data_IF_684891325408
#
_entry.id   IF_684891325408
#
_cell.length_a   1.000
_cell.length_b   1.000
_cell.length_c   1.000
_cell.angle_alpha   90.00
_cell.angle_beta   90.00
_cell.angle_gamma   90.00
#
_symmetry.space_group_name_H-M   'P 1'
#
loop_
_entity.id
_entity.type
_entity.pdbx_description
1 polymer ?
#
# COMPACT_ATOMS: atom_id res chain seq x y z
N UNK A 1 -5.81 -6.84 6.80
CA UNK A 1 -6.26 -5.60 5.67
C UNK A 1 -5.03 -5.66 5.48
N UNK A 2 -4.47 -5.36 4.04
CA UNK A 2 -3.18 -4.61 3.38
C UNK A 2 -3.74 -3.59 2.88
N UNK A 3 -3.16 -2.56 2.61
CA UNK A 3 -3.63 -1.34 1.74
C UNK A 3 -2.37 -0.69 0.96
N UNK A 4 -2.52 -0.39 0.04
CA UNK A 4 -1.72 0.79 -1.13
C UNK A 4 -2.43 2.70 -0.73
N UNK A 5 -2.11 3.13 -0.14
CA UNK A 5 -2.98 4.59 -0.02
C UNK A 5 -2.33 5.81 0.16
N UNK A 6 -3.43 6.96 0.08
CA UNK A 6 -2.90 8.19 0.23
C UNK A 6 -4.31 9.23 0.47
N UNK A 7 -3.70 10.58 1.22
CA UNK A 7 -5.36 11.22 0.50
C UNK A 7 -4.40 12.89 0.10
N UNK A 8 -5.25 13.20 -0.81
CA UNK A 8 -4.93 14.88 -0.96
C UNK A 8 -4.04 14.95 -1.71
N UNK A 9 -3.49 14.20 -2.27
CA UNK A 9 -2.32 14.09 -3.69
C UNK A 9 -0.99 14.32 -2.98
N UNK A 10 -0.88 13.93 -1.26
CA UNK A 10 0.34 13.87 -0.44
C UNK A 10 0.65 12.17 -0.51
N UNK A 11 2.13 12.52 -1.48
CA UNK A 11 3.20 11.82 -1.72
C UNK A 11 4.03 11.52 -0.35
N UNK A 12 4.56 10.76 0.22
CA UNK A 12 4.72 9.26 -0.56
C UNK A 12 3.65 7.96 -0.37
N UNK A 13 2.97 7.44 -1.34
CA UNK A 13 2.15 6.32 -0.58
C UNK A 13 2.77 5.65 0.80
N UNK A 14 1.40 4.87 1.50
CA UNK A 14 1.32 4.12 2.45
C UNK A 14 0.70 2.78 2.38
N UNK A 15 1.76 1.99 3.07
CA UNK A 15 1.41 0.81 2.71
C UNK A 15 1.22 0.34 4.17
N UNK A 16 0.31 -0.15 4.54
CA UNK A 16 -0.38 -0.61 5.66
C UNK A 16 -0.94 -1.82 5.97
N UNK A 17 -0.58 -2.43 7.02
CA UNK A 17 -1.38 -3.69 7.43
C UNK A 17 -2.10 -3.27 8.69
N UNK A 18 -3.77 -3.49 8.69
CA UNK A 18 -4.85 -3.79 9.71
C UNK A 18 -4.97 -5.06 10.46
N UNK A 19 -4.90 -5.09 11.56
CA UNK A 19 -5.38 -6.16 12.21
C UNK A 19 -6.05 -5.92 13.26
N UNK A 20 -7.25 -6.87 13.56
CA UNK A 20 -7.52 -6.65 15.19
C UNK A 20 -6.71 -7.07 16.15
N UNK A 21 -7.28 -6.80 17.49
CA UNK A 21 -6.74 -7.91 18.41
C UNK A 21 -6.51 -9.22 18.03
N UNK A 22 -5.71 -9.88 18.70
CA UNK A 22 -5.90 -11.64 18.74
C UNK A 22 -6.80 -12.00 19.40
N UNK A 23 -6.78 -13.37 19.57
CA UNK A 23 -7.92 -14.33 20.25
C UNK A 23 -7.84 -14.24 21.73
N UNK A 24 -6.67 -13.96 21.74
CA UNK A 24 -5.94 -13.82 23.34
C UNK A 24 -5.00 -12.82 23.56
N UNK A 25 -5.06 -12.58 25.40
CA UNK A 25 -4.43 -11.33 25.43
C UNK A 25 -2.97 -11.16 25.02
N UNK A 26 -1.99 -12.08 24.72
CA UNK A 26 -0.85 -11.72 24.38
C UNK A 26 -1.03 -12.38 23.12
N UNK A 27 -1.87 -12.03 21.95
CA UNK A 27 -1.76 -11.87 20.50
C UNK A 27 -1.61 -10.94 20.08
N UNK A 28 -0.55 -10.08 19.72
CA UNK A 28 0.09 -8.93 19.11
C UNK A 28 0.63 -9.44 17.98
N UNK A 29 0.09 -8.14 16.48
CA UNK A 29 1.07 -7.90 15.38
C UNK A 29 1.56 -6.89 15.61
N UNK A 30 2.98 -7.10 15.70
CA UNK A 30 3.40 -6.14 15.69
C UNK A 30 4.78 -5.91 14.71
N UNK A 31 5.20 -4.93 14.35
CA UNK A 31 6.03 -4.75 13.09
C UNK A 31 7.81 -4.67 13.74
N UNK A 32 9.00 -5.43 13.36
CA UNK A 32 10.02 -4.91 14.22
C UNK A 32 10.56 -3.40 13.88
N UNK A 33 11.08 -2.92 13.78
CA UNK A 33 11.64 -1.77 14.07
C UNK A 33 13.10 -1.76 12.73
N UNK A 34 13.39 -2.51 12.92
CA UNK A 34 14.50 -2.96 11.70
C UNK A 34 14.09 -4.01 11.27
N UNK A 35 14.17 -3.31 9.75
CA UNK A 35 13.22 -4.60 8.62
C UNK A 35 14.48 -4.53 7.27
N UNK A 36 14.44 -5.55 6.80
CA UNK A 36 15.10 -5.09 5.11
C UNK A 36 14.11 -4.83 4.06
N UNK A 37 14.23 -3.22 3.91
CA UNK A 37 13.29 -2.87 3.16
C UNK A 37 13.58 -0.95 3.14
N UNK A 38 13.42 -0.38 1.61
CA UNK A 38 13.56 0.42 1.22
C UNK A 38 12.95 1.80 1.94
N UNK A 39 11.69 1.51 2.31
CA UNK A 39 10.96 2.77 2.55
C UNK A 39 10.93 2.76 4.44
N UNK A 40 10.18 3.67 4.85
CA UNK A 40 10.64 4.22 6.34
C UNK A 40 9.11 3.98 6.93
N UNK A 41 9.46 3.50 8.75
CA UNK A 41 8.64 2.66 9.24
C UNK A 41 7.77 3.82 9.52
N UNK A 42 6.32 4.03 9.40
CA UNK A 42 5.34 5.16 10.36
C UNK A 42 4.52 4.18 11.26
N UNK A 43 4.44 3.79 11.58
CA UNK A 43 3.82 2.63 12.56
C UNK A 43 4.22 1.40 12.44
N UNK A 44 4.24 0.76 14.00
CA UNK A 44 4.57 -0.59 14.08
C UNK A 44 4.07 -1.38 14.74
N UNK A 45 2.11 -1.03 15.18
CA UNK A 45 1.72 -1.80 15.94
C UNK A 45 0.67 -1.93 14.57
N UNK A 46 -0.19 -3.03 14.65
CA UNK A 46 -0.60 -3.24 13.51
C UNK A 46 -2.44 -3.62 14.23
N UNK A 47 -2.75 -3.41 15.40
CA UNK A 47 -3.85 -3.29 16.04
C UNK A 47 -4.53 -1.87 15.98
N UNK A 48 -5.59 -1.72 15.33
CA UNK A 48 -6.23 -0.95 15.02
C UNK A 48 -7.11 -0.70 15.99
N UNK A 49 -7.10 -1.45 17.04
CA UNK A 49 -7.76 -0.87 18.54
C UNK A 49 -7.29 -0.02 19.05
N UNK A 50 -5.53 -0.08 19.19
CA UNK A 50 -4.56 0.61 20.10
C UNK A 50 -3.83 1.86 19.32
N UNK A 51 -3.97 2.06 17.84
CA UNK A 51 -3.27 3.25 17.25
C UNK A 51 -4.49 4.41 16.43
N UNK A 52 -5.80 4.14 16.53
CA UNK A 52 -7.42 4.70 15.90
C UNK A 52 -7.10 4.79 14.49
N UNK A 53 -6.64 3.25 14.23
CA UNK A 53 -6.87 2.51 13.12
C UNK A 53 -6.07 3.18 12.17
N UNK A 54 -4.78 3.62 12.68
CA UNK A 54 -3.60 3.72 11.57
C UNK A 54 -3.32 2.52 11.30
N UNK A 55 -2.76 1.20 11.97
CA UNK A 55 -2.18 0.07 11.75
C UNK A 55 -0.84 0.30 11.55
N UNK A 56 0.26 -0.80 11.11
CA UNK A 56 1.67 -0.82 11.06
C UNK A 56 1.53 -0.15 9.46
N UNK A 57 2.27 1.10 9.25
CA UNK A 57 2.10 1.54 8.43
C UNK A 57 4.06 1.45 7.73
N UNK A 58 4.33 1.76 6.45
CA UNK A 58 5.14 1.97 5.72
C UNK A 58 4.86 3.11 4.99
N UNK A 59 5.69 4.14 4.89
CA UNK A 59 6.45 5.38 4.30
C UNK A 59 7.05 4.77 2.81
N UNK A 60 6.51 4.76 1.60
CA UNK A 60 7.28 4.11 -0.27
C UNK A 60 8.44 5.47 -0.05
N UNK A 61 9.35 5.06 -0.43
CA UNK A 61 10.58 6.15 -0.82
C UNK A 61 10.39 6.84 -1.82
N UNK A 62 10.78 7.80 -1.67
CA UNK A 62 10.59 9.02 -3.29
C UNK A 62 8.88 9.00 -3.00
N UNK A 63 8.98 10.20 -4.45
CA UNK A 63 7.73 10.88 -4.61
C UNK A 63 6.48 9.89 -6.03
N UNK A 64 7.25 9.63 -6.58
CA UNK A 64 6.84 8.86 -8.23
C UNK A 64 5.86 7.42 -7.61
N UNK A 65 5.54 7.64 -6.72
CA UNK A 65 4.87 5.86 -5.90
C UNK A 65 3.14 6.74 -6.09
N UNK A 66 2.91 7.96 -5.87
CA UNK A 66 1.61 8.14 -5.50
C UNK A 66 1.61 9.23 -6.34
N UNK A 67 0.24 9.94 -6.21
CA UNK A 67 -0.28 10.92 -6.98
C UNK A 67 0.46 11.39 -8.23
N UNK A 68 -0.05 12.63 -8.17
CA UNK A 68 0.36 13.95 -9.69
C UNK A 68 1.84 13.30 -9.61
N UNK A 69 2.65 13.13 -9.22
CA UNK A 69 3.81 12.71 -9.74
C UNK A 69 4.29 11.41 -10.21
N UNK A 70 3.10 10.30 -9.75
CA UNK A 70 3.24 8.85 -10.24
C UNK A 70 2.57 9.29 -11.74
N UNK A 71 1.43 9.76 -11.59
CA UNK A 71 0.73 10.20 -13.08
C UNK A 71 1.35 10.94 -13.90
N UNK A 72 2.18 11.98 -13.31
CA UNK A 72 3.06 12.50 -14.42
C UNK A 72 4.26 11.52 -15.23
N UNK A 73 4.74 10.97 -14.30
CA UNK A 73 5.30 9.63 -14.66
C UNK A 73 4.79 8.47 -15.37
N UNK A 74 3.71 8.75 -15.81
CA UNK A 74 3.25 7.44 -16.81
C UNK A 74 2.78 6.50 -16.08
N UNK A 75 2.91 6.09 -14.49
CA UNK A 75 2.64 5.53 -13.51
C UNK A 75 3.91 4.53 -13.48
N UNK A 76 3.11 3.33 -12.74
CA UNK A 76 4.45 2.40 -12.39
C UNK A 76 3.81 0.74 -12.32
N UNK A 77 4.39 0.05 -11.71
CA UNK A 77 3.82 -1.65 -11.00
C UNK A 77 3.94 -1.30 -9.67
N UNK A 78 3.23 -2.22 -9.33
CA UNK A 78 2.94 -2.76 -7.75
C UNK A 78 2.76 -4.39 -7.78
N UNK A 79 3.65 -4.65 -7.02
CA UNK A 79 3.34 -5.96 -6.95
C UNK A 79 3.27 -6.31 -5.08
N UNK A 80 2.56 -7.47 -5.13
CA UNK A 80 2.31 -7.97 -3.34
C UNK A 80 2.79 -9.30 -3.06
N UNK A 81 3.92 -9.86 -2.64
CA UNK A 81 3.53 -11.04 -2.54
C UNK A 81 3.37 -11.39 -0.90
N UNK A 82 2.49 -12.45 -0.91
CA UNK A 82 1.94 -12.79 0.46
C UNK A 82 2.46 -13.93 0.66
N UNK A 83 2.89 -14.43 1.92
CA UNK A 83 2.80 -16.01 1.93
C UNK A 83 2.62 -16.01 3.63
N UNK A 84 2.98 -17.28 4.39
CA UNK A 84 2.77 -17.37 5.76
C UNK A 84 3.58 -17.07 6.57
N UNK A 85 5.18 -16.67 6.04
CA UNK A 85 5.94 -16.04 6.42
C UNK A 85 6.09 -14.74 6.52
N UNK A 86 5.65 -13.78 5.61
CA UNK A 86 5.73 -12.42 4.75
C UNK A 86 4.80 -11.94 4.67
N UNK A 87 4.65 -10.77 4.38
CA UNK A 87 3.88 -9.79 3.07
C UNK A 87 5.28 -8.77 2.65
N UNK A 88 5.40 -8.65 1.27
CA UNK A 88 5.98 -7.97 0.64
C UNK A 88 5.47 -7.01 -0.35
N UNK A 89 5.95 -5.66 -0.45
CA UNK A 89 5.54 -4.75 -1.16
C UNK A 89 6.73 -4.64 -2.22
N UNK A 90 6.45 -4.22 -3.55
CA UNK A 90 7.51 -4.05 -4.30
C UNK A 90 6.78 -2.40 -5.23
N UNK A 91 7.30 -1.69 -5.58
CA UNK A 91 7.42 -0.59 -6.46
C UNK A 91 8.40 -0.36 -7.60
N UNK A 92 7.85 -0.06 -8.34
CA UNK A 92 8.92 0.37 -9.71
C UNK A 92 7.87 1.40 -10.56
N UNK A 93 8.74 2.77 -10.42
CA UNK A 93 8.15 3.82 -11.51
C UNK A 93 8.12 2.93 -13.01
N UNK A 94 7.62 3.70 -14.12
CA UNK A 94 7.11 3.14 -15.36
C UNK A 94 8.33 3.27 -15.97
N UNK A 95 9.43 3.89 -15.90
CA UNK A 95 10.80 3.49 -16.57
C UNK A 95 11.96 3.33 -16.08
N UNK A 96 11.70 2.50 -15.01
CA UNK A 96 12.85 1.86 -14.47
C UNK A 96 13.19 0.74 -14.91
N UNK A 97 14.52 0.79 -15.04
CA UNK A 97 14.92 -0.39 -15.71
C UNK A 97 15.72 -1.68 -15.17
N UNK A 98 15.07 -2.01 -13.68
CA UNK A 98 15.22 -2.82 -12.78
C UNK A 98 13.91 -3.43 -12.77
N UNK A 99 12.90 -2.71 -13.63
CA UNK A 99 11.85 -3.72 -13.26
C UNK A 99 11.56 -4.97 -13.80
N UNK A 100 11.59 -6.45 -12.85
CA UNK A 100 12.18 -7.79 -13.89
C UNK A 100 10.73 -7.74 -14.66
N UNK A 101 11.04 -9.04 -15.94
CA UNK A 101 10.79 -9.19 -17.09
C UNK A 101 9.16 -9.85 -16.88
N UNK A 102 9.07 -10.26 -16.20
CA UNK A 102 7.76 -11.72 -15.68
C UNK A 102 7.13 -9.95 -15.25
N UNK A 103 7.25 -8.58 -14.18
CA UNK A 103 6.56 -8.14 -13.72
C UNK A 103 5.77 -7.32 -14.65
N UNK A 104 7.10 -6.96 -15.66
CA UNK A 104 6.64 -5.73 -16.90
C UNK A 104 5.74 -6.47 -17.84
N UNK A 105 5.76 -7.65 -18.08
CA UNK A 105 5.10 -8.28 -19.44
C UNK A 105 4.03 -9.12 -18.91
N UNK A 106 3.79 -9.53 -17.60
CA UNK A 106 2.85 -10.54 -16.89
C UNK A 106 3.26 -12.14 -17.87
N UNK A 107 3.96 -12.73 -17.50
CA UNK A 107 4.31 -14.44 -17.63
C UNK A 107 3.81 -14.73 -16.76
N UNK A 108 3.93 -16.17 -17.48
CA UNK A 108 2.93 -17.22 -16.75
C UNK A 108 3.81 -18.06 -15.02
N UNK A 109 4.75 -17.70 -15.17
CA UNK A 109 5.47 -17.57 -14.14
C UNK A 109 6.53 -16.46 -13.59
N UNK A 110 6.65 -16.49 -12.32
CA UNK A 110 7.24 -15.82 -11.34
C UNK A 110 8.39 -15.79 -10.64
N UNK A 111 9.17 -14.75 -9.91
CA UNK A 111 10.42 -15.36 -9.22
C UNK A 111 10.30 -13.87 -8.03
N UNK A 112 9.64 -13.91 -7.36
CA UNK A 112 9.67 -12.84 -6.09
C UNK A 112 11.12 -13.01 -5.31
N UNK A 113 11.91 -13.35 -5.38
CA UNK A 113 13.15 -13.54 -4.57
C UNK A 113 14.43 -12.98 -5.60
N UNK A 114 14.00 -12.53 -6.80
CA UNK A 114 14.83 -12.19 -7.80
C UNK A 114 14.40 -10.74 -7.53
N UNK A 115 13.56 -10.49 -7.36
CA UNK A 115 12.94 -8.68 -6.90
C UNK A 115 13.56 -7.87 -6.26
N UNK A 116 14.83 -8.55 -5.67
CA UNK A 116 15.36 -7.30 -4.67
C UNK A 116 14.80 -6.79 -3.58
N UNK A 117 15.13 -5.65 -2.75
CA UNK A 117 14.85 -5.60 -1.47
C UNK A 117 13.29 -4.78 -1.59
N UNK A 118 12.59 -5.14 -0.67
CA UNK A 118 11.29 -4.99 -1.38
C UNK A 118 10.81 -3.71 -0.57
N UNK A 119 10.12 -2.81 -1.23
CA UNK A 119 9.79 -1.22 -0.80
C UNK A 119 9.43 -1.45 1.04
N UNK A 120 7.98 -2.38 0.93
CA UNK A 120 8.09 -2.46 2.31
C UNK A 120 7.82 -4.05 2.91
N UNK A 121 8.34 -4.23 4.00
CA UNK A 121 8.34 -5.52 4.57
C UNK A 121 7.50 -6.10 5.67
N UNK A 122 6.68 -7.01 5.87
CA UNK A 122 5.84 -7.31 7.05
C UNK A 122 6.11 -8.63 7.07
N UNK A 123 7.35 -8.90 8.32
CA UNK A 123 7.81 -10.15 8.48
C UNK A 123 6.85 -10.73 9.87
N UNK A 124 6.78 -12.63 9.64
CA UNK A 124 6.07 -12.97 10.53
C UNK A 124 6.82 -13.10 12.24
N UNK A 125 7.87 -12.07 12.50
CA UNK A 125 8.48 -12.47 13.70
C UNK A 125 7.92 -12.09 14.86
N UNK A 126 7.06 -10.91 15.18
CA UNK A 126 5.95 -10.82 16.17
C UNK A 126 4.78 -10.45 15.69
N UNK A 127 3.98 -11.54 14.79
CA UNK A 127 2.98 -10.86 13.91
C UNK A 127 2.76 -12.32 13.23
N UNK A 128 1.95 -13.75 14.24
CA UNK A 128 1.46 -14.49 13.76
C UNK A 128 0.18 -13.98 11.98
N UNK A 129 0.79 -13.84 10.94
CA UNK A 129 0.14 -13.68 9.47
C UNK A 129 -0.78 -14.41 9.09
N UNK A 130 -0.43 -16.11 9.55
CA UNK A 130 -1.60 -16.93 9.35
C UNK A 130 -3.08 -16.91 10.42
N UNK A 131 -2.37 -16.25 11.45
CA UNK A 131 -3.73 -15.91 12.24
C UNK A 131 -4.55 -14.58 12.22
N UNK A 132 -4.18 -13.88 11.52
CA UNK A 132 -4.70 -12.21 11.17
C UNK A 132 -5.32 -11.97 9.57
N UNK A 133 -4.54 -12.81 9.07
CA UNK A 133 -5.04 -12.39 7.92
C UNK A 133 -5.62 -13.91 6.48
N UNK A 134 -6.81 -14.23 6.92
CA UNK A 134 -7.23 -15.28 5.74
C UNK A 134 -7.59 -15.21 4.15
N UNK A 135 -8.60 -15.50 3.74
CA UNK A 135 -8.75 -15.45 2.44
C UNK A 135 -8.99 -13.68 2.20
N UNK A 136 -8.54 -12.98 1.03
CA UNK A 136 -9.10 -11.50 0.69
C UNK A 136 -9.50 -11.62 -0.55
N UNK A 137 -10.57 -10.39 -0.50
CA UNK A 137 -11.08 -10.06 -1.53
C UNK A 137 -9.98 -8.75 -2.12
N UNK A 138 -9.38 -8.45 -3.84
CA UNK A 138 -8.70 -7.32 -3.71
C UNK A 138 -10.20 -6.40 -3.86
N UNK A 139 -9.89 -5.03 -3.39
CA UNK A 139 -10.73 -4.14 -3.25
C UNK A 139 -9.62 -2.77 -3.63
N UNK A 140 -10.29 -2.37 -5.04
CA UNK A 140 -10.12 -0.98 -5.56
C UNK A 140 -11.00 0.15 -5.50
N UNK A 141 -10.72 1.27 -4.94
CA UNK A 141 -11.83 2.29 -4.57
C UNK A 141 -11.35 3.39 -4.56
N UNK A 142 -12.31 4.48 -4.73
CA UNK A 142 -12.11 6.13 -5.06
C UNK A 142 -12.90 6.64 -4.14
N UNK A 143 -12.61 7.40 -3.38
CA UNK A 143 -13.51 7.94 -1.99
C UNK A 143 -13.19 9.36 -1.27
N UNK A 144 -14.01 10.38 -1.30
CA UNK A 144 -13.72 11.29 -1.14
C UNK A 144 -14.02 11.83 0.29
N UNK A 145 -13.25 12.41 0.97
CA UNK A 145 -13.24 13.06 2.26
C UNK A 145 -13.08 11.86 3.20
N UNK A 146 -14.38 11.45 3.86
CA UNK A 146 -14.37 10.44 5.29
C UNK A 146 -13.58 10.74 6.25
N UNK A 147 -13.24 9.55 6.78
CA UNK A 147 -12.43 9.77 8.12
C UNK A 147 -11.03 10.43 7.81
N UNK A 148 -10.17 9.65 6.82
CA UNK A 148 -9.25 10.05 6.86
C UNK A 148 -8.91 11.07 5.83
N UNK A 149 -9.37 11.26 4.78
CA UNK A 149 -8.98 12.83 3.62
C UNK A 149 -9.21 13.60 4.42
N UNK A 150 -10.49 13.53 4.73
CA UNK A 150 -11.42 15.21 5.25
C UNK A 150 -10.71 15.25 6.94
N UNK A 151 -10.27 14.91 7.49
CA UNK A 151 -9.48 14.78 8.44
C UNK A 151 -7.77 15.88 8.19
N UNK A 152 -7.25 14.82 7.27
CA UNK A 152 -5.94 15.49 6.59
C UNK A 152 -6.17 16.54 5.82
N UNK A 153 -7.52 17.05 5.41
CA UNK A 153 -7.63 18.33 4.04
C UNK A 153 -6.76 19.54 4.69
N UNK A 154 -6.51 19.75 6.07
CA UNK A 154 -6.69 21.52 6.33
C UNK A 154 -5.51 21.38 6.72
N UNK A 155 -4.53 19.82 6.44
CA UNK A 155 -2.88 19.98 6.57
C UNK A 155 -2.41 19.94 5.16
N UNK A 156 -3.40 19.53 4.20
CA UNK A 156 -3.14 19.60 2.74
C UNK A 156 -3.02 21.36 1.85
N UNK A 157 -2.25 21.29 1.31
CA UNK A 157 -2.60 22.67 0.39
C UNK A 157 -3.96 22.75 -0.22
N UNK A 158 -5.20 22.20 0.20
CA UNK A 158 -6.31 22.15 -0.78
C UNK A 158 -7.31 23.26 -0.46
N UNK A 159 -8.20 23.68 -1.10
CA UNK A 159 -8.95 24.90 -1.36
C UNK A 159 -10.28 24.87 -0.13
N UNK A 160 -10.90 25.33 0.59
CA UNK A 160 -12.15 25.30 1.56
C UNK A 160 -11.98 24.27 2.15
N UNK A 161 -12.52 23.82 2.89
CA UNK A 161 -13.25 22.68 3.42
C UNK A 161 -13.47 21.41 1.96
N UNK A 162 -13.22 20.42 2.57
CA UNK A 162 -13.31 19.02 2.09
C UNK A 162 -14.56 18.86 1.20
N UNK A 163 -15.51 18.91 1.95
CA UNK A 163 -16.88 18.67 1.65
C UNK A 163 -17.26 19.88 0.89
N UNK A 164 -16.97 21.18 0.80
CA UNK A 164 -17.56 22.33 0.12
C UNK A 164 -16.94 22.17 -1.34
N UNK A 165 -15.33 21.64 -1.50
CA UNK A 165 -14.40 22.01 -2.78
C UNK A 165 -15.07 20.44 -3.27
N UNK A 166 -15.51 19.29 -2.63
CA UNK A 166 -16.00 18.13 -3.56
C UNK A 166 -17.54 18.31 -3.84
N UNK A 167 -18.04 19.39 -3.26
CA UNK A 167 -19.23 19.54 -4.11
C UNK A 167 -19.60 20.64 -5.09
N UNK A 168 -18.45 21.63 -4.89
CA UNK A 168 -18.88 22.90 -5.67
C UNK A 168 -17.71 23.04 -6.98
N UNK A 169 -16.20 21.93 -6.94
CA UNK A 169 -15.87 22.27 -7.78
C UNK A 169 -15.64 20.39 -8.70
N UNK A 170 -16.35 19.75 -9.48
CA UNK A 170 -16.42 18.85 -10.05
C UNK A 170 -15.03 18.60 -11.20
N UNK A 171 -14.93 20.17 -11.47
CA UNK A 171 -13.90 20.03 -13.01
C UNK A 171 -12.15 19.54 -11.59
N UNK A 172 -11.93 19.61 -11.00
CA UNK A 172 -11.13 19.07 -9.78
C UNK A 172 -10.92 17.82 -9.75
N UNK A 173 -11.83 17.37 -10.33
CA UNK A 173 -11.84 15.70 -10.07
C UNK A 173 -11.34 14.82 -11.35
N UNK A 174 -11.60 15.37 -12.58
CA UNK A 174 -11.30 15.28 -14.19
C UNK A 174 -9.85 14.38 -13.80
N UNK A 175 -8.82 14.38 -13.03
CA UNK A 175 -8.08 13.26 -13.12
C UNK A 175 -8.03 11.92 -11.93
N UNK A 176 -9.38 12.05 -11.12
CA UNK A 176 -9.61 11.35 -10.23
C UNK A 176 -9.91 9.57 -10.51
N UNK A 177 -8.83 9.29 -11.27
CA UNK A 177 -9.61 7.66 -12.18
C UNK A 177 -8.62 6.81 -11.73
N UNK A 178 -8.77 5.49 -11.87
CA UNK A 178 -7.63 4.49 -12.11
C UNK A 178 -7.25 3.88 -13.57
N UNK A 179 -6.70 3.68 -14.08
CA UNK A 179 -6.28 3.21 -15.44
C UNK A 179 -5.15 1.93 -15.53
N UNK A 180 -5.73 1.43 -15.46
CA UNK A 180 -5.31 -0.22 -14.54
C UNK A 180 -4.79 -1.21 -16.38
N UNK A 181 -3.59 -1.11 -16.93
CA UNK A 181 -3.56 -2.09 -17.86
C UNK A 181 -3.59 -3.15 -17.96
N UNK A 182 -3.40 -4.23 -16.30
CA UNK A 182 -3.88 -5.19 -16.23
C UNK A 182 -3.35 -5.34 -14.47
N UNK A 183 -4.04 -6.22 -14.34
CA UNK A 183 -4.07 -6.46 -13.23
C UNK A 183 -3.85 -8.95 -13.06
N UNK A 184 -3.01 -8.88 -12.51
CA UNK A 184 -2.69 -10.51 -12.14
C UNK A 184 -2.54 -11.09 -10.74
N UNK A 185 -3.08 -12.07 -11.20
CA UNK A 185 -2.82 -13.47 -9.67
C UNK A 185 -1.97 -14.30 -9.74
N UNK A 186 -0.57 -14.69 -9.16
CA UNK A 186 -0.02 -15.48 -8.99
C UNK A 186 -0.54 -16.56 -7.65
N UNK A 187 -0.36 -17.17 -8.23
CA UNK A 187 -0.41 -18.71 -6.70
C UNK A 187 0.72 -19.71 -6.63
N UNK A 188 1.46 -20.24 -5.77
CA UNK A 188 2.32 -21.16 -5.51
C UNK A 188 2.48 -22.02 -6.68
N UNK A 189 1.99 -22.45 -6.97
CA UNK A 189 2.15 -23.47 -8.32
C UNK A 189 3.24 -22.37 -9.71
N UNK A 190 2.52 -21.39 -10.08
CA UNK A 190 3.76 -20.50 -10.69
C UNK A 190 5.11 -19.59 -10.11
N UNK A 191 5.15 -20.00 -9.05
CA UNK A 191 6.81 -19.58 -8.52
C UNK A 191 7.55 -20.63 -9.49
N UNK A 192 9.00 -20.11 -9.80
CA UNK A 192 10.05 -20.55 -9.84
C UNK A 192 11.33 -20.30 -9.08
#
# INVERSE_FOLDING_TARGET
MTRLEGVNDQAPDSVTLHTTAGKFMDDWCTMPATRNQTGVNAQLDCNVLVNSNAGCGVLLSGSLNYGPQFNTNGGGWYAIERTTDHISIWFWPRNDPTVPREVKKGTSSINPRQWGIPAAYFPNTSCDLNKFFEEHNIIINLTLCGDWAGNAYPQASCPSTCIDHVNSDPAAFTDAYFDFAAVRIYEPSQLT
#
